data_IF_162980095543
#
_entry.id   IF_162980095543
#
_cell.length_a   1.000
_cell.length_b   1.000
_cell.length_c   1.000
_cell.angle_alpha   90.00
_cell.angle_beta   90.00
_cell.angle_gamma   90.00
#
_symmetry.space_group_name_H-M   'P 1'
#
loop_
_entity.id
_entity.type
_entity.pdbx_description
1 polymer ?
#
# COMPACT_ATOMS: atom_id res chain seq x y z
N UNK A 1 -12.05 0.29 85.15
CA UNK A 1 -12.86 0.39 84.11
C UNK A 1 -13.72 1.27 83.65
N UNK A 2 -13.21 1.78 82.26
CA UNK A 2 -13.47 2.17 81.37
C UNK A 2 -13.18 2.53 80.26
N UNK A 3 -13.82 2.62 79.10
CA UNK A 3 -13.92 1.41 77.79
C UNK A 3 -12.97 2.18 76.37
N UNK A 4 -12.82 1.49 75.76
CA UNK A 4 -12.34 1.35 74.19
C UNK A 4 -13.48 2.44 72.89
N UNK A 5 -12.21 3.36 72.43
CA UNK A 5 -13.06 3.93 71.06
C UNK A 5 -11.99 3.76 69.92
N UNK A 6 -11.89 2.64 69.43
CA UNK A 6 -11.20 2.50 67.89
C UNK A 6 -11.42 3.39 67.17
N UNK A 7 -11.17 4.31 66.69
CA UNK A 7 -11.59 5.12 65.79
C UNK A 7 -10.59 4.35 64.55
N UNK A 8 -11.08 3.68 63.69
CA UNK A 8 -10.39 3.52 62.41
C UNK A 8 -10.85 4.16 60.88
N UNK A 9 -10.14 5.61 60.54
CA UNK A 9 -10.24 6.66 59.95
C UNK A 9 -10.04 5.63 58.41
N UNK A 10 -11.21 5.00 57.34
CA UNK A 10 -10.86 4.89 56.50
C UNK A 10 -10.75 5.59 55.65
N UNK A 11 -9.60 5.76 54.43
CA UNK A 11 -9.65 6.70 53.57
C UNK A 11 -9.51 6.10 52.38
N UNK A 12 -11.00 6.21 52.07
CA UNK A 12 -11.74 5.51 50.33
C UNK A 12 -10.89 6.19 49.43
N UNK A 13 -9.86 5.65 48.84
CA UNK A 13 -9.11 6.41 47.70
C UNK A 13 -10.27 6.01 46.11
N UNK A 14 -10.95 6.49 45.90
CA UNK A 14 -11.61 6.48 44.74
C UNK A 14 -10.95 7.00 43.67
N UNK A 15 -10.20 5.43 43.13
CA UNK A 15 -9.44 5.74 41.64
C UNK A 15 -10.60 5.52 40.46
N UNK A 16 -10.71 6.99 39.71
CA UNK A 16 -11.59 7.41 38.81
C UNK A 16 -10.70 6.62 37.90
N UNK A 17 -10.48 5.36 37.40
CA UNK A 17 -10.35 4.92 36.10
C UNK A 17 -11.24 5.41 34.89
N UNK A 18 -10.37 6.85 34.58
CA UNK A 18 -10.79 7.31 32.93
C UNK A 18 -9.92 6.56 32.38
N UNK A 19 -10.88 5.66 31.79
CA UNK A 19 -10.63 4.73 30.22
C UNK A 19 -10.39 5.96 29.14
N UNK A 20 -8.94 6.00 29.11
CA UNK A 20 -9.08 6.60 27.78
C UNK A 20 -9.22 5.52 26.70
N UNK A 21 -10.42 5.72 25.84
CA UNK A 21 -10.89 5.43 24.77
C UNK A 21 -9.39 5.33 23.77
N UNK A 22 -8.57 4.43 23.60
CA UNK A 22 -8.04 4.28 22.24
C UNK A 22 -8.56 4.17 21.34
N UNK A 23 -8.89 5.59 20.33
CA UNK A 23 -9.59 5.01 19.59
C UNK A 23 -8.44 3.65 18.46
N UNK A 24 -8.55 3.08 18.20
CA UNK A 24 -8.62 1.43 17.10
C UNK A 24 -8.46 2.77 15.73
N UNK A 25 -7.64 3.46 14.90
CA UNK A 25 -7.70 3.50 13.67
C UNK A 25 -7.73 2.51 13.26
N UNK A 26 -8.92 1.80 12.99
CA UNK A 26 -9.13 0.36 12.33
C UNK A 26 -7.63 0.61 10.98
N UNK A 27 -7.31 -0.66 11.04
CA UNK A 27 -6.41 -1.33 10.38
C UNK A 27 -6.89 -1.41 8.63
N UNK A 28 -6.40 -0.42 7.86
CA UNK A 28 -6.77 -0.54 6.69
C UNK A 28 -5.80 -1.67 5.48
N UNK A 29 -6.55 -1.61 5.19
CA UNK A 29 -5.86 -2.32 3.73
C UNK A 29 -4.65 -1.87 3.31
N UNK A 30 -3.50 -2.30 2.62
CA UNK A 30 -2.14 -1.14 2.11
C UNK A 30 -1.58 -2.20 0.78
N UNK A 31 -1.14 -1.10 0.16
CA UNK A 31 -0.13 -2.07 -0.40
C UNK A 31 1.04 -0.73 -0.55
N UNK A 32 2.45 -1.97 -0.32
CA UNK A 32 3.61 -0.26 -1.14
C UNK A 32 4.74 -1.60 -1.58
N UNK A 33 5.39 -0.64 -2.45
CA UNK A 33 6.37 -1.81 -3.14
C UNK A 33 7.28 -0.66 -3.98
N UNK A 34 7.67 -1.65 -4.63
CA UNK A 34 9.02 -0.58 -6.01
C UNK A 34 9.74 -1.55 -6.39
N UNK A 35 10.37 -1.37 -7.65
CA UNK A 35 10.90 -2.27 -8.07
C UNK A 35 11.16 -2.09 -9.84
N UNK A 36 12.34 -2.45 -10.15
CA UNK A 36 12.57 -2.36 -12.28
C UNK A 36 12.04 -3.48 -12.65
N UNK A 37 11.30 -3.44 -13.26
CA UNK A 37 10.76 -4.29 -14.60
C UNK A 37 11.71 -5.15 -15.38
N UNK A 38 11.56 -6.15 -15.86
CA UNK A 38 12.35 -6.65 -16.76
C UNK A 38 11.82 -6.31 -18.37
N UNK A 39 12.46 -5.80 -19.03
CA UNK A 39 12.44 -5.39 -20.66
C UNK A 39 13.25 -6.66 -21.26
N UNK A 40 12.69 -7.62 -21.80
CA UNK A 40 13.50 -8.38 -22.46
C UNK A 40 14.87 -8.99 -21.53
N UNK A 41 15.87 -9.20 -22.36
CA UNK A 41 17.02 -9.58 -21.92
C UNK A 41 18.39 -8.33 -21.78
N UNK A 42 18.03 -7.43 -22.40
CA UNK A 42 18.79 -5.97 -22.76
C UNK A 42 19.18 -4.75 -21.63
N UNK A 43 18.57 -4.47 -20.80
CA UNK A 43 18.73 -3.74 -19.42
C UNK A 43 17.37 -3.68 -18.58
N UNK A 44 18.11 -2.51 -17.53
CA UNK A 44 17.16 -2.11 -16.74
C UNK A 44 15.81 -1.44 -17.65
N UNK A 45 14.76 -2.03 -17.15
CA UNK A 45 13.25 -1.43 -17.40
C UNK A 45 12.93 -0.17 -16.60
N UNK A 46 11.47 -0.46 -16.84
CA UNK A 46 10.71 0.93 -16.06
C UNK A 46 10.94 0.55 -14.48
N UNK A 47 10.86 2.00 -14.16
CA UNK A 47 11.05 1.85 -12.49
C UNK A 47 9.62 2.09 -11.95
N UNK A 48 8.97 1.20 -10.53
CA UNK A 48 7.72 1.79 -9.99
C UNK A 48 8.21 2.05 -8.69
N UNK A 49 7.87 3.05 -7.47
CA UNK A 49 7.43 3.10 -6.24
C UNK A 49 6.20 3.25 -6.18
N UNK A 50 5.57 2.66 -5.17
CA UNK A 50 4.11 3.08 -4.45
C UNK A 50 4.24 2.81 -3.08
N UNK A 51 3.18 3.44 -2.32
CA UNK A 51 2.42 3.05 -1.12
C UNK A 51 1.14 3.68 -1.46
N UNK A 52 0.33 2.63 -1.00
CA UNK A 52 -1.13 2.85 -0.71
C UNK A 52 -1.76 2.33 0.05
N UNK A 53 -3.03 3.21 0.89
CA UNK A 53 -3.84 2.21 1.94
C UNK A 53 -5.32 3.18 1.50
N UNK A 54 -5.81 2.64 2.54
CA UNK A 54 -7.27 2.71 2.54
C UNK A 54 -8.22 1.61 1.78
N UNK A 55 -9.47 2.55 1.05
CA UNK A 55 -10.16 1.31 0.62
C UNK A 55 -10.76 1.38 -0.95
N UNK A 56 -12.03 0.53 -1.48
CA UNK A 56 -12.22 0.65 -2.84
C UNK A 56 -12.82 2.31 -3.43
N UNK A 57 -13.39 2.33 -1.98
CA UNK A 57 -13.89 4.21 -2.28
C UNK A 57 -12.54 5.12 -2.06
N UNK A 58 -12.08 4.65 -0.99
CA UNK A 58 -11.35 5.93 -0.45
C UNK A 58 -9.70 5.43 -0.59
N UNK A 59 -8.78 5.52 -1.26
CA UNK A 59 -7.63 5.05 -0.86
C UNK A 59 -6.80 6.70 -0.78
N UNK A 60 -5.16 6.55 -0.13
CA UNK A 60 -4.44 7.55 -0.05
C UNK A 60 -3.31 6.74 0.09
N UNK A 61 -2.28 7.82 -0.67
CA UNK A 61 -0.83 7.03 -1.34
C UNK A 61 0.12 8.32 -2.25
N UNK A 62 1.02 7.52 -2.86
CA UNK A 62 1.44 8.23 -3.64
C UNK A 62 2.22 7.27 -4.76
N UNK A 63 2.78 7.59 -5.97
CA UNK A 63 3.38 6.77 -6.56
C UNK A 63 4.20 7.54 -7.30
N UNK A 64 5.27 6.51 -8.19
CA UNK A 64 6.34 7.55 -8.94
C UNK A 64 6.27 6.02 -10.15
N UNK A 65 6.59 6.89 -11.08
CA UNK A 65 6.86 5.49 -12.34
C UNK A 65 7.95 6.67 -13.49
N UNK A 66 9.21 5.31 -13.46
CA UNK A 66 10.18 6.02 -14.41
C UNK A 66 9.71 5.31 -15.35
N UNK A 67 9.47 5.80 -16.74
CA UNK A 67 9.21 5.53 -18.20
C UNK A 67 11.08 5.77 -19.09
N UNK A 68 11.13 4.29 -18.85
CA UNK A 68 12.49 4.10 -19.45
C UNK A 68 12.25 4.02 -21.25
N UNK A 69 11.41 3.34 -21.48
CA UNK A 69 10.57 3.29 -22.88
C UNK A 69 10.70 4.75 -24.13
N UNK A 70 9.74 5.30 -23.23
CA UNK A 70 9.14 6.13 -24.14
C UNK A 70 10.13 7.24 -24.26
N UNK A 71 11.36 7.67 -23.37
CA UNK A 71 12.51 7.78 -24.12
C UNK A 71 13.33 7.99 -25.26
N UNK A 72 13.24 8.80 -25.76
CA UNK A 72 13.77 8.86 -27.42
C UNK A 72 15.46 8.92 -26.92
N UNK A 73 16.28 7.47 -26.70
CA UNK A 73 17.67 7.89 -26.04
C UNK A 73 17.95 7.86 -24.38
N UNK A 74 18.75 8.67 -24.00
CA UNK A 74 18.76 8.95 -22.56
C UNK A 74 17.84 9.52 -21.53
N UNK A 75 16.54 9.97 -22.04
CA UNK A 75 15.55 10.55 -21.67
C UNK A 75 14.72 9.78 -21.27
N UNK A 76 14.72 9.23 -19.43
CA UNK A 76 13.50 9.29 -19.04
C UNK A 76 12.73 9.61 -18.66
N UNK A 77 11.11 9.32 -19.02
CA UNK A 77 9.69 10.44 -18.01
C UNK A 77 9.69 9.76 -16.70
N UNK A 78 10.01 10.73 -16.18
CA UNK A 78 9.34 11.04 -14.58
C UNK A 78 7.84 10.94 -14.15
N UNK A 79 6.79 9.88 -13.98
CA UNK A 79 5.18 10.81 -13.72
C UNK A 79 5.61 10.11 -11.91
N UNK A 80 4.37 11.46 -11.14
CA UNK A 80 4.24 11.07 -10.10
C UNK A 80 2.85 11.45 -9.79
N UNK A 81 1.90 10.57 -9.07
CA UNK A 81 0.66 10.46 -9.01
C UNK A 81 0.27 9.99 -7.50
N UNK A 82 -0.77 10.39 -6.89
CA UNK A 82 -1.65 10.10 -5.82
C UNK A 82 -2.61 9.12 -6.25
N UNK A 83 -2.53 8.58 -5.08
CA UNK A 83 -3.61 7.34 -5.02
C UNK A 83 -4.78 7.74 -4.42
N UNK A 84 -5.99 7.27 -5.22
CA UNK A 84 -7.35 7.88 -4.87
C UNK A 84 -8.41 6.39 -4.44
N UNK A 85 -7.81 5.35 -5.01
CA UNK A 85 -8.59 3.98 -4.01
C UNK A 85 -7.76 2.91 -4.15
N UNK A 86 -8.21 2.01 -3.39
CA UNK A 86 -7.21 0.80 -2.61
C UNK A 86 -8.04 -0.45 -3.11
N UNK A 87 -8.10 -1.52 -3.58
CA UNK A 87 -8.84 -2.50 -3.61
C UNK A 87 -7.92 -3.97 -3.26
N UNK A 88 -8.06 -4.58 -2.26
CA UNK A 88 -7.06 -5.85 -1.80
C UNK A 88 -8.04 -6.95 -2.14
N UNK A 89 -7.36 -7.68 -2.78
CA UNK A 89 -7.87 -9.28 -2.59
C UNK A 89 -6.72 -10.55 -2.28
N UNK A 90 -7.02 -10.81 -0.91
CA UNK A 90 -5.54 -11.64 -0.70
C UNK A 90 -4.48 -10.79 -0.74
N UNK A 91 -3.67 -11.59 -1.53
CA UNK A 91 -2.04 -11.57 -2.08
C UNK A 91 -2.03 -10.03 -3.09
N UNK A 92 -3.40 -9.70 -3.50
CA UNK A 92 -3.43 -9.21 -4.66
C UNK A 92 -4.17 -7.65 -4.30
N UNK A 93 -3.18 -6.33 -4.96
CA UNK A 93 -3.75 -4.98 -5.03
C UNK A 93 -3.77 -4.38 -6.21
N UNK A 94 -5.24 -3.95 -6.01
CA UNK A 94 -5.39 -2.92 -7.37
C UNK A 94 -5.83 -1.27 -6.56
N UNK A 95 -4.83 -0.42 -7.41
CA UNK A 95 -4.72 0.64 -7.37
C UNK A 95 -4.96 1.30 -8.44
N UNK A 96 -5.38 2.81 -7.79
CA UNK A 96 -5.92 3.38 -8.99
C UNK A 96 -6.08 5.02 -8.37
N UNK A 97 -5.42 6.17 -9.02
CA UNK A 97 -5.57 7.41 -9.24
C UNK A 97 -5.04 8.24 -10.07
N UNK A 98 -4.42 9.30 -9.68
CA UNK A 98 -4.52 10.72 -10.59
C UNK A 98 -2.86 11.27 -10.59
N UNK A 99 -2.08 11.16 -11.76
CA UNK A 99 -0.99 12.12 -12.35
C UNK A 99 -0.84 13.41 -12.24
N UNK A 100 0.44 13.71 -11.77
CA UNK A 100 0.00 15.32 -11.56
C UNK A 100 0.15 15.85 -12.60
N UNK A 101 -0.09 15.83 -13.80
CA UNK A 101 -0.29 16.07 -15.31
C UNK A 101 -2.05 16.00 -15.63
N UNK A 102 -2.62 15.77 -14.66
CA UNK A 102 -3.94 15.03 -14.97
C UNK A 102 -5.17 13.73 -15.32
N UNK A 103 -3.28 12.65 -15.74
CA UNK A 103 -3.59 11.99 -16.92
C UNK A 103 -4.11 10.55 -14.92
N UNK A 104 -5.01 9.54 -15.60
CA UNK A 104 -5.24 8.62 -14.60
C UNK A 104 -4.45 7.41 -14.83
N UNK A 105 -3.99 6.77 -13.78
CA UNK A 105 -3.34 5.53 -13.77
C UNK A 105 -4.05 3.95 -12.86
N UNK A 106 -3.90 3.09 -13.31
CA UNK A 106 -4.12 1.71 -12.46
C UNK A 106 -2.77 1.07 -12.41
N UNK A 107 -2.67 0.31 -11.18
CA UNK A 107 -1.64 -0.26 -10.96
C UNK A 107 -2.43 -1.80 -10.47
N UNK A 108 -1.81 -3.07 -10.97
CA UNK A 108 -2.09 -4.31 -10.43
C UNK A 108 -0.68 -4.76 -9.70
N UNK A 109 -1.16 -5.30 -8.48
CA UNK A 109 0.51 -5.65 -7.59
C UNK A 109 -0.07 -7.22 -7.03
N UNK A 110 0.91 -7.88 -7.27
CA UNK A 110 0.51 -9.30 -6.41
C UNK A 110 1.58 -9.80 -5.96
N UNK A 111 2.10 -9.82 -4.73
CA UNK A 111 2.83 -10.28 -3.86
C UNK A 111 2.75 -11.82 -3.50
N UNK A 112 3.83 -11.83 -3.94
CA UNK A 112 3.95 -13.79 -4.33
C UNK A 112 5.02 -14.41 -3.10
N UNK A 113 4.98 -13.55 -2.31
CA UNK A 113 6.15 -13.78 -1.44
C UNK A 113 7.52 -13.20 -0.86
N UNK A 114 7.99 -13.76 0.05
CA UNK A 114 9.35 -13.33 0.15
C UNK A 114 10.69 -14.69 0.56
N UNK A 115 11.43 -14.19 0.10
CA UNK A 115 12.68 -15.02 0.24
C UNK A 115 13.45 -15.74 -1.43
N UNK A 116 14.42 -16.52 -1.30
CA UNK A 116 14.89 -16.82 -2.46
C UNK A 116 14.36 -18.13 -3.28
N UNK A 117 13.31 -18.45 -2.67
CA UNK A 117 12.07 -19.43 -3.38
C UNK A 117 11.03 -18.97 -3.91
N UNK A 118 10.35 -17.56 -3.43
CA UNK A 118 9.36 -16.94 -3.21
C UNK A 118 9.57 -16.61 -5.55
N UNK A 119 8.61 -16.89 -6.49
CA UNK A 119 8.38 -16.05 -7.73
C UNK A 119 8.66 -14.45 -7.30
N UNK A 120 8.81 -14.31 -8.19
CA UNK A 120 8.96 -12.66 -8.52
C UNK A 120 7.58 -11.90 -8.49
N UNK A 121 7.61 -10.85 -7.61
CA UNK A 121 6.45 -9.87 -6.66
C UNK A 121 6.10 -9.59 -8.48
N UNK A 122 4.69 -9.10 -9.04
CA UNK A 122 4.48 -8.95 -10.19
C UNK A 122 3.84 -7.32 -10.31
N UNK A 123 4.02 -6.27 -10.64
CA UNK A 123 3.81 -4.61 -10.49
C UNK A 123 3.56 -4.57 -11.77
N UNK A 124 2.36 -4.33 -12.46
CA UNK A 124 2.05 -3.66 -14.01
C UNK A 124 1.26 -1.92 -13.71
N UNK A 125 1.53 -1.19 -14.21
CA UNK A 125 1.11 0.01 -14.63
C UNK A 125 -0.15 -0.09 -15.82
N UNK A 126 -0.84 -0.04 -15.86
CA UNK A 126 -1.55 -0.15 -17.20
C UNK A 126 -2.36 1.69 -16.84
N UNK A 127 -2.79 1.65 -18.42
CA UNK A 127 -3.08 2.93 -18.91
C UNK A 127 -4.76 2.96 -18.40
N UNK A 128 -4.81 4.07 -17.78
CA UNK A 128 -5.78 4.33 -16.63
C UNK A 128 -7.03 4.33 -16.81
N UNK A 129 -7.77 3.86 -15.47
CA UNK A 129 -8.97 3.46 -15.04
C UNK A 129 -9.30 4.75 -13.79
N UNK A 130 -10.47 5.02 -13.78
CA UNK A 130 -10.95 6.02 -12.33
C UNK A 130 -10.88 5.16 -11.00
N UNK A 131 -11.42 4.25 -11.03
CA UNK A 131 -11.74 3.46 -10.18
C UNK A 131 -10.62 1.87 -10.10
N UNK A 132 -10.86 0.95 -8.54
CA UNK A 132 -9.91 0.02 -8.28
C UNK A 132 -10.55 -1.13 -8.82
N UNK A 133 -11.84 -0.98 -9.25
CA UNK A 133 -12.68 -2.51 -9.97
C UNK A 133 -12.22 -2.78 -11.27
N UNK A 134 -10.57 -2.63 -11.45
CA UNK A 134 -10.53 -2.81 -13.42
C UNK A 134 -9.97 -4.56 -13.37
N UNK A 135 -10.53 -5.11 -14.76
CA UNK A 135 -9.81 -6.53 -14.96
C UNK A 135 -8.34 -7.02 -14.32
N UNK A 136 -8.12 -8.30 -14.18
CA UNK A 136 -6.70 -8.25 -14.15
C UNK A 136 -6.60 -8.87 -15.11
N UNK A 137 -4.77 -8.11 -15.37
CA UNK A 137 -4.10 -8.18 -16.76
C UNK A 137 -3.87 -9.80 -16.92
N UNK A 138 -4.04 -9.97 -18.17
CA UNK A 138 -3.48 -11.45 -18.78
C UNK A 138 -1.96 -11.98 -18.58
N UNK A 139 -1.96 -12.77 -18.55
CA UNK A 139 -0.35 -13.48 -17.77
C UNK A 139 0.82 -12.85 -18.65
N UNK A 140 0.32 -12.57 -20.15
CA UNK A 140 1.45 -12.00 -20.64
C UNK A 140 1.93 -10.74 -20.60
N UNK A 141 0.74 -9.84 -20.08
CA UNK A 141 0.66 -8.34 -19.59
C UNK A 141 0.81 -8.48 -18.32
N UNK A 142 1.27 -9.15 -17.58
CA UNK A 142 1.97 -9.29 -16.06
C UNK A 142 3.17 -8.62 -16.54
N UNK A 143 4.01 -7.57 -15.42
CA UNK A 143 4.83 -7.38 -15.20
C UNK A 143 5.31 -7.68 -14.17
N UNK A 144 6.57 -8.76 -14.08
CA UNK A 144 7.53 -9.20 -12.91
C UNK A 144 8.12 -8.13 -12.80
N UNK A 145 8.64 -7.92 -11.18
CA UNK A 145 9.87 -7.30 -11.09
C UNK A 145 11.09 -8.52 -11.35
N UNK A 146 12.07 -7.76 -11.76
CA UNK A 146 13.38 -8.15 -12.31
C UNK A 146 13.96 -7.68 -10.85
N UNK A 147 13.79 -6.47 -10.19
CA UNK A 147 14.58 -5.89 -8.49
C UNK A 147 13.32 -5.15 -7.90
N UNK A 148 13.49 -5.58 -6.63
CA UNK A 148 12.38 -5.01 -5.62
C UNK A 148 11.69 -5.80 -5.09
N UNK A 149 10.38 -5.22 -4.72
CA UNK A 149 9.27 -6.35 -3.69
C UNK A 149 8.36 -5.51 -3.88
N UNK A 150 7.03 -6.05 -3.13
CA UNK A 150 5.72 -5.69 -3.14
C UNK A 150 5.25 -6.44 -2.16
N UNK A 151 4.48 -5.88 -1.17
CA UNK A 151 3.76 -6.30 0.23
C UNK A 151 2.72 -5.83 -0.41
N UNK A 152 1.75 -6.84 -0.02
CA UNK A 152 -0.03 -6.79 0.22
C UNK A 152 -0.37 -6.90 1.42
N UNK A 153 -1.31 -5.97 1.85
CA UNK A 153 -1.86 -6.41 3.32
C UNK A 153 -3.77 -6.33 3.42
N UNK A 154 -4.00 -7.37 3.30
CA UNK A 154 -5.57 -7.19 3.46
C UNK A 154 -6.21 -7.28 5.10
N UNK A 155 -6.97 -6.44 5.63
CA UNK A 155 -7.18 -6.20 6.99
C UNK A 155 -8.71 -6.19 7.25
#
# INVERSE_FOLDING_TARGET
MRSVKLVVVGAAVAAAMFGTAVASAAQQDAATGGGQVLVGSKGAGDTVAFTAKGTPDAGEGQVQYVDRTDGTGKDQVVHHGTVNCLAVMGNVARISGTWRDGGVFAIYVEDNGEGAAADDDVVTVLPGESTCDFDEPEDEDKTALARGNAQVRDR
#
